data_IF_777632998822
#
_entry.id   IF_777632998822
#
_cell.length_a   1.000
_cell.length_b   1.000
_cell.length_c   1.000
_cell.angle_alpha   90.00
_cell.angle_beta   90.00
_cell.angle_gamma   90.00
#
_symmetry.space_group_name_H-M   'P 1'
#
loop_
_entity.id
_entity.type
_entity.pdbx_description
1 polymer ?
#
# COMPACT_ATOMS: atom_id res chain seq x y z
N UNK A 1 9.34 20.29 7.35
CA UNK A 1 10.19 19.07 7.60
C UNK A 1 11.38 19.05 6.56
N UNK A 2 11.40 19.03 4.91
CA UNK A 2 12.55 19.35 4.32
C UNK A 2 13.78 20.35 4.65
N UNK A 3 12.49 21.74 5.14
CA UNK A 3 13.59 22.72 5.30
C UNK A 3 13.94 22.90 6.56
N UNK A 4 12.92 22.61 7.42
CA UNK A 4 12.97 22.73 8.93
C UNK A 4 14.00 21.58 9.97
N UNK A 5 13.70 20.51 9.45
CA UNK A 5 13.96 18.91 9.75
C UNK A 5 14.38 17.66 8.97
N UNK A 6 15.66 18.30 8.00
CA UNK A 6 16.01 17.50 7.07
C UNK A 6 16.46 15.50 7.14
N UNK A 7 17.01 16.19 8.52
CA UNK A 7 17.53 14.61 9.18
C UNK A 7 16.25 13.37 9.60
N UNK A 8 14.87 13.89 9.62
CA UNK A 8 13.71 12.96 9.58
C UNK A 8 13.24 13.47 8.32
N UNK A 9 13.63 13.83 7.22
CA UNK A 9 12.96 13.40 5.59
C UNK A 9 12.85 12.24 5.09
N UNK A 10 12.04 11.84 5.08
CA UNK A 10 12.16 9.99 4.36
C UNK A 10 12.25 9.60 3.15
N UNK A 11 13.02 8.51 3.33
CA UNK A 11 14.12 8.27 2.20
C UNK A 11 12.40 7.34 1.24
N UNK A 12 11.97 7.39 1.84
CA UNK A 12 10.06 6.53 1.25
C UNK A 12 9.48 7.02 2.00
N UNK A 13 8.04 6.76 0.77
CA UNK A 13 7.04 7.45 1.57
C UNK A 13 5.78 6.01 0.88
N UNK A 14 5.32 5.42 1.67
CA UNK A 14 4.22 4.26 1.69
C UNK A 14 2.77 4.93 2.15
N UNK A 15 2.17 4.93 0.39
CA UNK A 15 0.82 5.71 0.62
C UNK A 15 -0.23 4.64 0.53
N UNK A 16 -0.72 5.44 1.69
CA UNK A 16 -2.41 4.21 1.37
C UNK A 16 -3.35 4.75 -0.20
N UNK A 17 -2.94 4.01 -1.02
CA UNK A 17 -3.43 3.68 -2.36
C UNK A 17 -2.88 3.37 -3.30
N UNK A 18 -2.96 3.54 -4.72
CA UNK A 18 -2.32 2.53 -5.83
C UNK A 18 -1.22 3.46 -6.35
N UNK A 19 -0.16 2.51 -6.53
CA UNK A 19 0.49 3.51 -7.43
C UNK A 19 0.28 3.11 -9.03
N UNK A 20 1.30 2.35 -9.86
CA UNK A 20 1.21 1.54 -11.34
C UNK A 20 -0.36 0.73 -11.49
N UNK A 21 -0.69 0.14 -10.44
CA UNK A 21 -1.57 -0.43 -10.33
C UNK A 21 -3.02 0.35 -10.36
N UNK A 22 -3.22 0.37 -11.20
CA UNK A 22 -4.29 1.76 -11.74
C UNK A 22 -4.52 1.83 -13.27
N UNK A 23 -5.44 1.43 -13.60
CA UNK A 23 -6.05 1.89 -15.00
C UNK A 23 -5.19 2.58 -15.94
N UNK A 24 -4.99 3.47 -15.69
CA UNK A 24 -4.03 5.00 -16.36
C UNK A 24 -2.70 4.74 -15.79
N UNK A 25 -2.12 3.32 -15.03
CA UNK A 25 -0.59 3.45 -14.34
C UNK A 25 0.04 4.44 -13.98
N UNK A 26 -1.30 5.75 -13.40
CA UNK A 26 -0.56 6.82 -12.39
C UNK A 26 -1.84 6.62 -11.69
N UNK A 27 -1.63 6.16 -10.65
CA UNK A 27 -2.41 6.50 -9.21
C UNK A 27 -1.58 7.32 -7.80
N UNK A 28 -2.53 7.54 -7.14
CA UNK A 28 -2.27 8.55 -5.65
C UNK A 28 -0.22 8.68 -5.56
N UNK A 29 -0.04 7.03 -5.15
CA UNK A 29 1.11 6.90 -5.01
C UNK A 29 2.24 7.99 -6.26
N UNK A 30 1.75 7.79 -7.38
CA UNK A 30 2.77 7.93 -8.66
C UNK A 30 2.36 9.27 -8.47
N UNK A 31 1.61 10.21 -8.64
CA UNK A 31 1.57 12.00 -8.31
C UNK A 31 2.19 12.38 -7.36
N UNK A 32 1.89 11.72 -5.96
CA UNK A 32 2.90 12.30 -5.11
C UNK A 32 4.33 12.16 -5.45
N UNK A 33 4.82 10.88 -5.76
CA UNK A 33 5.98 11.01 -5.87
C UNK A 33 6.88 11.64 -6.84
N UNK A 34 6.23 12.00 -8.03
CA UNK A 34 6.81 13.08 -9.04
C UNK A 34 6.37 14.37 -8.58
N UNK A 35 5.83 14.49 -8.18
CA UNK A 35 5.33 16.18 -7.81
C UNK A 35 6.66 16.37 -6.45
N UNK A 36 6.95 15.42 -5.64
CA UNK A 36 7.68 15.81 -4.32
C UNK A 36 9.09 15.02 -4.73
N UNK A 37 9.42 14.49 -5.91
CA UNK A 37 10.63 14.02 -6.45
C UNK A 37 11.35 13.01 -5.11
N UNK A 38 10.34 11.94 -4.32
CA UNK A 38 9.97 11.09 -3.84
C UNK A 38 10.36 9.81 -3.94
N UNK A 39 11.21 8.94 -3.22
CA UNK A 39 10.86 7.35 -3.42
C UNK A 39 9.32 6.97 -2.92
N UNK A 40 7.97 6.74 -3.88
CA UNK A 40 6.72 6.14 -3.50
C UNK A 40 6.25 4.90 -4.08
N UNK A 41 5.91 4.45 -2.55
CA UNK A 41 5.17 3.22 -2.79
C UNK A 41 3.63 2.93 -2.47
N UNK A 42 3.12 2.23 -3.34
CA UNK A 42 1.65 2.71 -3.19
C UNK A 42 0.97 1.06 -2.54
N UNK A 43 0.48 1.07 -1.47
CA UNK A 43 -0.44 -0.18 -1.02
C UNK A 43 -1.27 0.00 -0.64
N UNK A 44 -2.57 -0.71 -1.38
CA UNK A 44 -4.04 -0.63 -0.80
C UNK A 44 -4.37 -1.69 -0.40
N UNK A 45 -5.21 -1.49 0.57
CA UNK A 45 -6.13 -2.32 1.31
C UNK A 45 -7.05 -3.52 0.53
N UNK A 46 -7.30 -2.71 -0.51
CA UNK A 46 -8.52 -3.33 -1.42
C UNK A 46 -8.12 -3.47 -2.54
N UNK A 47 -8.60 -4.80 -3.62
CA UNK A 47 -8.45 -4.77 -4.88
C UNK A 47 -8.67 -4.02 -5.79
N UNK A 48 -8.01 -3.16 -6.61
CA UNK A 48 -8.30 -2.09 -7.50
C UNK A 48 -8.60 -2.86 -8.55
N UNK A 49 -9.58 -3.34 -9.22
CA UNK A 49 -10.42 -3.97 -10.38
C UNK A 49 -9.83 -3.15 -11.95
N UNK A 50 -9.37 -4.14 -12.50
CA UNK A 50 -8.45 -3.62 -13.71
C UNK A 50 -8.86 -4.58 -14.80
N UNK A 51 -9.73 -3.77 -15.89
CA UNK A 51 -9.94 -4.88 -17.25
C UNK A 51 -8.89 -5.86 -17.73
N UNK A 52 -8.43 -7.37 -17.80
CA UNK A 52 -7.52 -7.72 -18.12
C UNK A 52 -6.18 -8.37 -17.41
N UNK A 53 -6.53 -8.23 -15.96
CA UNK A 53 -5.54 -8.58 -15.09
C UNK A 53 -5.67 -10.29 -14.82
N UNK A 54 -4.38 -10.88 -14.67
CA UNK A 54 -4.28 -12.40 -14.10
C UNK A 54 -5.01 -12.63 -13.27
N UNK A 55 -5.50 -12.17 -11.77
CA UNK A 55 -6.38 -12.60 -11.35
C UNK A 55 -7.47 -11.29 -11.06
N UNK A 56 -8.77 -11.78 -10.12
CA UNK A 56 -9.88 -10.92 -9.59
C UNK A 56 -9.58 -11.22 -8.03
N UNK A 57 -10.76 -10.36 -7.61
CA UNK A 57 -10.94 -10.05 -6.05
C UNK A 57 -11.14 -11.33 -5.52
N UNK A 58 -12.18 -12.44 -5.85
CA UNK A 58 -12.20 -13.46 -5.82
C UNK A 58 -11.03 -14.68 -5.19
N UNK A 59 -10.40 -14.72 -6.66
CA UNK A 59 -9.73 -15.85 -6.71
C UNK A 59 -8.26 -15.26 -6.16
N UNK A 60 -8.02 -14.12 -5.82
CA UNK A 60 -6.73 -13.73 -5.05
C UNK A 60 -7.35 -14.17 -3.54
N UNK A 61 -8.37 -14.00 -3.03
CA UNK A 61 -9.07 -13.99 -1.46
C UNK A 61 -8.80 -15.43 -1.40
N UNK A 62 -9.41 -16.60 -2.13
CA UNK A 62 -9.45 -17.79 -2.14
C UNK A 62 -7.77 -18.47 -2.11
N UNK A 63 -6.75 -17.82 -2.82
CA UNK A 63 -5.41 -18.24 -3.04
C UNK A 63 -4.92 -17.83 -1.81
N UNK A 64 -5.04 -16.94 -1.38
CA UNK A 64 -4.46 -16.20 -0.01
C UNK A 64 -5.16 -17.27 1.37
N UNK A 65 -6.17 -17.42 1.33
CA UNK A 65 -7.24 -18.17 2.42
C UNK A 65 -6.52 -20.13 2.14
N UNK A 66 -6.19 -20.24 1.21
CA UNK A 66 -5.59 -22.06 1.11
C UNK A 66 -4.17 -21.82 1.59
N UNK A 67 -3.24 -20.97 1.36
CA UNK A 67 -1.87 -20.56 1.57
C UNK A 67 -1.56 -21.24 2.81
N UNK A 68 -0.80 -22.36 2.73
CA UNK A 68 -0.70 -23.08 3.76
C UNK A 68 0.46 -22.53 4.68
N UNK A 69 0.94 -21.79 4.22
CA UNK A 69 2.40 -20.37 4.86
C UNK A 69 2.76 -19.81 3.98
N UNK A 70 2.83 -18.43 5.11
CA UNK A 70 3.36 -17.01 4.25
C UNK A 70 4.61 -17.49 4.17
N UNK A 71 5.59 -16.40 3.23
CA UNK A 71 4.90 -15.22 2.35
C UNK A 71 4.53 -15.89 1.15
N UNK A 72 2.85 -15.64 0.82
CA UNK A 72 2.16 -15.78 -0.53
C UNK A 72 2.18 -14.70 -0.97
N UNK A 73 2.91 -14.38 -2.46
CA UNK A 73 3.76 -13.19 -2.98
C UNK A 73 2.10 -13.59 -4.46
N UNK A 74 1.09 -13.07 -5.58
CA UNK A 74 0.77 -13.15 -6.47
C UNK A 74 1.29 -11.57 -7.02
N UNK A 75 1.62 -12.29 -8.45
CA UNK A 75 1.86 -11.12 -9.51
C UNK A 75 0.41 -10.52 -10.35
N UNK A 76 0.17 -9.25 -10.00
CA UNK A 76 -0.90 -8.59 -11.00
C UNK A 76 -0.16 -8.42 -11.94
N UNK A 77 -0.61 -9.11 -13.23
CA UNK A 77 -0.09 -8.57 -14.59
C UNK A 77 -1.40 -8.62 -15.87
N UNK A 78 -1.04 -8.23 -16.88
CA UNK A 78 -1.68 -8.82 -17.77
C UNK A 78 -0.65 -9.40 -18.74
N UNK A 79 -1.00 -9.48 -20.01
CA UNK A 79 -0.45 -10.22 -21.42
C UNK A 79 1.33 -9.73 -21.18
N UNK A 80 1.20 -8.48 -21.15
CA UNK A 80 2.36 -7.77 -21.32
C UNK A 80 3.14 -6.58 -20.33
N UNK A 81 2.46 -6.78 -19.20
CA UNK A 81 2.74 -5.39 -18.22
C UNK A 81 1.97 -5.95 -16.69
N UNK A 82 3.63 -6.07 -15.89
CA UNK A 82 2.46 -6.00 -14.08
C UNK A 82 2.58 -4.77 -13.97
N UNK A 83 1.31 -4.67 -12.76
CA UNK A 83 0.59 -3.55 -12.34
C UNK A 83 1.38 -3.46 -11.19
N UNK A 84 1.57 -4.39 -10.01
CA UNK A 84 1.69 -4.50 -8.56
C UNK A 84 2.07 -6.11 -8.47
N UNK A 85 1.64 -6.39 -6.89
CA UNK A 85 1.84 -7.53 -6.20
C UNK A 85 0.72 -7.80 -5.40
N UNK A 86 0.05 -8.58 -5.48
CA UNK A 86 -0.60 -9.13 -3.67
C UNK A 86 0.30 -9.61 -2.71
N UNK A 87 0.30 -9.23 -1.75
CA UNK A 87 1.23 -9.71 -1.04
C UNK A 87 0.67 -10.10 0.90
N UNK A 88 0.85 -11.04 1.30
CA UNK A 88 0.78 -11.55 2.59
C UNK A 88 1.11 -10.61 3.83
N UNK A 89 0.55 -9.96 4.79
CA UNK A 89 0.60 -8.93 5.05
C UNK A 89 1.88 -9.43 6.34
N UNK A 90 2.93 -9.15 6.60
CA UNK A 90 3.62 -8.96 7.73
C UNK A 90 3.41 -9.19 9.08
N UNK A 91 3.89 -10.34 9.94
CA UNK A 91 3.65 -10.61 11.31
C UNK A 91 2.92 -11.93 11.27
N UNK A 92 3.97 -12.86 12.06
CA UNK A 92 3.80 -14.35 11.83
C UNK A 92 2.35 -14.92 13.25
N UNK A 93 1.05 -13.99 13.09
CA UNK A 93 0.22 -14.64 13.30
C UNK A 93 -0.90 -15.06 12.00
N UNK A 94 -0.87 -16.20 11.96
CA UNK A 94 -1.68 -17.04 11.46
C UNK A 94 -3.13 -16.67 11.63
N UNK A 95 -3.53 -15.93 10.42
CA UNK A 95 -5.16 -16.06 10.38
C UNK A 95 -5.33 -14.44 9.53
N UNK A 96 -4.59 -13.48 9.25
CA UNK A 96 -4.76 -12.57 7.97
C UNK A 96 -4.78 -13.13 6.99
N UNK A 97 -6.07 -13.28 6.20
CA UNK A 97 -6.92 -13.79 4.70
C UNK A 97 -6.63 -12.43 3.84
N UNK A 98 -6.58 -11.53 4.23
CA UNK A 98 -6.49 -10.52 3.39
C UNK A 98 -5.34 -10.24 2.88
N UNK A 99 -5.05 -10.19 1.73
CA UNK A 99 -3.31 -9.54 1.44
C UNK A 99 -3.93 -7.84 1.14
N UNK A 100 -2.28 -7.41 0.58
CA UNK A 100 -2.34 -6.21 0.88
C UNK A 100 -2.17 -5.84 -0.53
N UNK A 101 -1.97 -4.57 -1.47
CA UNK A 101 -1.98 -4.40 -2.96
C UNK A 101 -0.61 -3.58 -2.97
N UNK A 102 0.46 -3.74 -3.04
CA UNK A 102 1.52 -3.36 -3.13
C UNK A 102 2.21 -2.76 -4.81
N UNK A 103 2.32 -1.34 -5.55
CA UNK A 103 2.76 -1.16 -6.47
C UNK A 103 3.68 -0.33 -6.56
N UNK A 104 4.22 -0.19 -7.73
CA UNK A 104 5.16 1.08 -8.08
C UNK A 104 4.87 2.10 -7.81
N UNK A 105 5.02 3.44 -7.02
CA UNK A 105 4.88 4.67 -7.26
C UNK A 105 5.76 5.56 -8.63
N UNK A 106 7.01 5.68 -7.36
CA UNK A 106 7.74 6.35 -8.15
C UNK A 106 9.31 6.24 -7.40
N UNK A 107 10.20 6.20 -8.73
CA UNK A 107 12.06 6.20 -7.92
C UNK A 107 12.11 4.66 -6.92
N UNK A 108 11.31 4.03 -7.76
CA UNK A 108 11.63 2.15 -6.86
C UNK A 108 10.85 1.07 -7.35
N UNK A 109 11.45 0.35 -7.37
CA UNK A 109 11.17 -1.13 -8.11
C UNK A 109 10.12 -1.99 -7.32
N UNK A 110 9.14 -2.24 -7.88
CA UNK A 110 8.36 -3.48 -7.40
C UNK A 110 8.43 -4.48 -6.74
N UNK A 111 10.09 -5.20 -6.65
CA UNK A 111 10.52 -6.00 -5.63
C UNK A 111 11.04 -5.50 -4.23
N UNK A 112 11.58 -4.89 -4.39
CA UNK A 112 12.34 -3.55 -3.80
C UNK A 112 11.10 -3.19 -3.03
N UNK A 113 9.81 -2.50 -3.43
CA UNK A 113 8.75 -1.87 -2.93
C UNK A 113 8.25 -3.01 -2.05
N UNK A 114 8.01 -4.14 -2.46
CA UNK A 114 7.25 -5.20 -1.90
C UNK A 114 8.50 -5.82 -0.66
N UNK A 115 9.48 -5.67 -0.63
CA UNK A 115 10.81 -5.91 0.12
C UNK A 115 10.56 -5.00 1.94
N UNK A 116 10.57 -4.05 1.01
CA UNK A 116 10.42 -2.98 2.28
C UNK A 116 8.91 -2.53 2.74
N UNK A 117 7.93 -2.66 2.34
CA UNK A 117 6.31 -2.93 2.83
C UNK A 117 6.37 -4.23 3.63
N UNK A 118 7.39 -5.64 3.19
CA UNK A 118 7.23 -6.82 4.39
C UNK A 118 7.73 -5.81 5.57
N UNK A 119 8.98 -5.24 5.55
CA UNK A 119 9.73 -5.21 6.59
C UNK A 119 9.08 -4.08 7.81
N UNK A 120 8.25 -3.65 6.85
CA UNK A 120 7.34 -2.12 7.76
C UNK A 120 6.33 -2.72 8.20
N UNK A 121 6.20 -3.63 8.05
CA UNK A 121 4.42 -4.22 8.33
C UNK A 121 4.81 -5.73 9.36
N UNK A 122 3.93 -5.11 10.86
CA UNK A 122 3.97 -6.09 11.85
C UNK A 122 2.31 -6.29 12.15
N UNK A 123 1.94 -5.99 11.17
CA UNK A 123 -0.20 -5.90 11.67
C UNK A 123 0.05 -6.28 9.85
N UNK A 124 -1.40 -6.19 9.05
CA UNK A 124 -2.19 -6.07 7.86
C UNK A 124 -1.94 -5.36 7.07
N UNK A 125 -1.58 -4.12 7.55
CA UNK A 125 -0.80 -2.60 7.57
C UNK A 125 0.62 -2.45 7.48
N UNK A 126 0.85 -1.57 6.69
CA UNK A 126 2.39 -1.50 7.31
C UNK A 126 2.32 0.01 8.28
N UNK A 127 3.08 -0.01 9.33
CA UNK A 127 3.37 0.94 10.64
C UNK A 127 3.35 2.12 10.16
N UNK A 128 4.05 2.62 9.24
CA UNK A 128 4.04 3.74 8.60
C UNK A 128 2.21 4.34 8.62
N UNK A 129 1.69 3.85 7.34
CA UNK A 129 0.27 3.89 7.10
C UNK A 129 -0.51 3.55 8.80
N UNK A 130 -0.69 2.40 8.93
CA UNK A 130 -1.11 2.24 10.40
C UNK A 130 -1.38 3.81 11.37
N UNK A 131 0.02 4.00 11.53
CA UNK A 131 -0.06 5.63 12.19
C UNK A 131 -0.47 6.56 11.75
N UNK A 132 -0.44 6.82 10.53
CA UNK A 132 -1.00 7.79 9.54
C UNK A 132 -2.38 8.12 9.71
N UNK A 133 -2.96 6.80 9.55
CA UNK A 133 -4.72 6.86 9.66
C UNK A 133 -5.00 6.63 10.79
N UNK A 134 -4.42 6.48 12.30
CA UNK A 134 -4.77 6.44 13.22
C UNK A 134 -4.60 7.63 13.68
N UNK A 135 -3.74 9.06 13.39
CA UNK A 135 -3.65 9.84 13.48
C UNK A 135 -4.35 10.87 12.81
N UNK A 136 -4.89 10.90 11.40
CA UNK A 136 -5.87 11.68 11.09
C UNK A 136 -7.20 11.21 11.13
N UNK A 137 -7.37 9.64 11.83
CA UNK A 137 -8.90 9.95 12.62
C UNK A 137 -9.42 10.64 13.99
N UNK A 138 -8.13 10.49 14.50
CA UNK A 138 -8.23 11.08 15.73
C UNK A 138 -8.40 12.88 15.94
N UNK A 139 -7.78 13.35 14.77
CA UNK A 139 -7.73 14.50 14.51
C UNK A 139 -9.19 14.79 13.75
N UNK A 140 -9.88 13.70 12.83
CA UNK A 140 -11.23 14.40 12.31
C UNK A 140 -11.89 14.29 13.91
N UNK A 141 -12.08 13.36 14.83
CA UNK A 141 -13.06 13.48 15.49
C UNK A 141 -12.89 14.84 16.61
N UNK A 142 -11.38 14.86 16.59
CA UNK A 142 -11.39 16.42 17.06
C UNK A 142 -11.82 17.53 16.80
N UNK A 143 -11.51 18.04 14.99
CA UNK A 143 -12.85 18.50 14.59
C UNK A 143 -14.24 19.08 14.91
N UNK A 144 -14.72 17.63 14.07
CA UNK A 144 -16.08 16.98 14.72
C UNK A 144 -16.53 17.46 16.14
N UNK A 145 -15.77 17.64 17.02
CA UNK A 145 -16.08 17.73 18.12
C UNK A 145 -16.49 19.38 18.72
N UNK A 146 -15.87 20.03 17.95
CA UNK A 146 -15.26 21.13 18.29
C UNK A 146 -16.87 22.19 17.37
N UNK A 147 -16.80 21.20 16.37
CA UNK A 147 -17.98 22.27 15.26
C UNK A 147 -19.24 21.59 16.06
N UNK A 148 -19.84 21.00 17.07
CA UNK A 148 -20.57 20.21 17.39
C UNK A 148 -21.08 21.33 18.73
N UNK A 149 -19.90 22.07 19.31
CA UNK A 149 -20.08 22.58 20.60
C UNK A 149 -20.19 24.37 19.76
N UNK A 150 -19.98 24.76 18.81
CA UNK A 150 -20.22 26.08 18.68
C UNK A 150 -22.11 25.53 17.56
#
# INVERSE_FOLDING_TARGET
>A
LQSEHPELWPQVVLVDGNGTLHPRRFGSACQLGVELDIPTIGVAKNFLHIDGLSADARSLKQAFQQAAAPPLEIELSNADTVYGMAVAPGGGASGATNPIFVSTGHRVSLRTAVDIVRKCSRHRVPEPIRVADQRSRARAREIEAKDSTD
#
